data_IF_014276989568
#
_entry.id   IF_014276989568
#
_cell.length_a   1.000
_cell.length_b   1.000
_cell.length_c   1.000
_cell.angle_alpha   90.00
_cell.angle_beta   90.00
_cell.angle_gamma   90.00
#
_symmetry.space_group_name_H-M   'P 1'
#
loop_
_entity.id
_entity.type
_entity.pdbx_description
1 polymer ?
#
# COMPACT_ATOMS: atom_id res chain seq x y z
N UNK A 1 4.62 3.08 9.27
CA UNK A 1 4.47 1.67 9.80
C UNK A 1 5.54 1.15 9.08
N UNK A 2 5.40 0.36 7.70
CA UNK A 2 6.57 -0.59 7.35
C UNK A 2 7.95 0.06 7.51
N UNK A 3 8.14 1.32 6.95
CA UNK A 3 9.86 1.74 7.30
C UNK A 3 9.66 1.22 8.63
N UNK A 4 9.61 1.74 9.52
CA UNK A 4 9.70 1.24 10.95
C UNK A 4 9.91 0.26 11.59
N UNK A 5 9.17 -0.63 10.72
CA UNK A 5 9.37 -2.19 11.00
C UNK A 5 10.61 -2.88 10.17
N UNK A 6 10.94 -2.07 8.99
CA UNK A 6 11.70 -2.33 8.28
C UNK A 6 13.45 -2.06 8.85
N UNK A 7 13.36 -0.50 9.38
CA UNK A 7 14.29 -0.05 10.55
C UNK A 7 14.49 -0.88 11.68
N UNK A 8 13.91 -1.49 12.16
CA UNK A 8 13.71 -2.52 13.65
C UNK A 8 14.25 -3.54 12.96
N UNK A 9 13.68 -4.56 11.96
CA UNK A 9 14.60 -5.68 11.38
C UNK A 9 15.93 -5.53 11.20
N UNK A 10 16.70 -4.58 10.03
CA UNK A 10 17.09 -4.21 9.98
C UNK A 10 18.79 -4.21 11.20
N UNK A 11 17.94 -3.20 12.16
CA UNK A 11 18.79 -3.50 13.80
C UNK A 11 19.09 -4.33 14.38
N UNK A 12 17.90 -5.28 14.48
CA UNK A 12 18.08 -6.92 14.86
C UNK A 12 18.76 -7.60 13.91
N UNK A 13 19.26 -7.26 12.55
CA UNK A 13 19.46 -8.14 11.97
C UNK A 13 18.79 -9.46 11.69
N UNK A 14 17.21 -9.41 11.80
CA UNK A 14 16.20 -10.73 11.81
C UNK A 14 15.14 -10.56 10.97
N UNK A 15 14.88 -11.84 10.87
CA UNK A 15 13.06 -11.99 9.40
C UNK A 15 13.87 -10.64 8.34
N UNK A 16 15.17 -10.79 7.57
CA UNK A 16 15.33 -10.42 6.45
C UNK A 16 14.84 -11.22 5.07
N UNK A 17 14.54 -11.29 4.09
CA UNK A 17 14.42 -10.05 3.77
C UNK A 17 12.41 -9.31 4.19
N UNK A 18 12.39 -8.08 3.96
CA UNK A 18 11.36 -7.91 4.75
C UNK A 18 10.67 -8.00 3.15
N UNK A 19 9.18 -8.54 3.45
CA UNK A 19 8.25 -9.05 1.72
C UNK A 19 7.06 -7.94 2.64
N UNK A 20 6.91 -7.50 2.03
CA UNK A 20 5.60 -6.47 1.84
C UNK A 20 4.51 -7.38 1.72
N UNK A 21 3.33 -6.73 2.67
CA UNK A 21 1.89 -7.42 3.15
C UNK A 21 0.78 -6.82 2.06
N UNK A 22 1.25 -5.89 2.07
CA UNK A 22 -0.23 -4.59 1.46
C UNK A 22 -0.98 -5.42 0.20
N UNK A 23 -0.07 -6.75 -0.70
CA UNK A 23 -0.96 -7.13 -1.66
C UNK A 23 -1.45 -9.05 -1.05
N UNK A 24 -2.80 -8.42 -0.93
CA UNK A 24 -3.58 -9.95 -0.64
C UNK A 24 -3.75 -11.14 -1.15
N UNK A 25 -3.28 -10.95 -2.56
CA UNK A 25 -3.48 -12.08 -3.54
C UNK A 25 -1.85 -12.81 -3.84
N UNK A 26 -0.65 -11.85 -2.95
CA UNK A 26 0.62 -12.05 -2.63
C UNK A 26 0.79 -12.84 -1.46
N UNK A 27 0.36 -12.26 -0.37
CA UNK A 27 0.20 -13.12 1.32
C UNK A 27 -0.55 -13.96 0.80
N UNK A 28 -1.92 -14.25 -0.02
CA UNK A 28 -2.45 -15.54 -0.11
C UNK A 28 -0.75 -16.90 -0.87
N UNK A 29 -0.64 -16.49 -1.61
CA UNK A 29 0.28 -16.97 -2.50
C UNK A 29 1.35 -17.22 -1.74
N UNK A 30 2.01 -16.87 -0.62
CA UNK A 30 3.43 -16.69 0.06
C UNK A 30 2.97 -18.00 0.90
N UNK A 31 1.59 -17.88 1.79
CA UNK A 31 1.58 -18.43 2.85
C UNK A 31 0.98 -19.87 2.28
N UNK A 32 0.96 -20.09 0.99
CA UNK A 32 0.19 -21.72 0.32
C UNK A 32 1.62 -22.00 0.09
N UNK A 33 2.97 -21.60 -1.14
CA UNK A 33 3.47 -22.01 -1.49
C UNK A 33 4.89 -22.06 -0.98
N UNK A 34 5.36 -21.09 0.60
CA UNK A 34 6.36 -20.64 0.69
C UNK A 34 5.93 -20.46 2.05
N UNK A 35 5.57 -21.53 3.00
CA UNK A 35 5.18 -21.15 4.27
C UNK A 35 6.56 -20.67 5.39
N UNK A 36 7.66 -21.11 4.71
CA UNK A 36 8.86 -20.79 5.45
C UNK A 36 9.17 -19.44 5.35
N UNK A 37 8.91 -18.68 4.79
CA UNK A 37 8.64 -17.54 4.15
C UNK A 37 7.94 -16.65 5.16
N UNK A 38 7.07 -17.27 5.83
CA UNK A 38 5.93 -16.07 6.59
C UNK A 38 6.57 -15.30 7.92
N UNK A 39 7.24 -15.46 8.30
CA UNK A 39 7.99 -14.95 9.84
C UNK A 39 8.34 -13.49 9.18
N UNK A 40 8.93 -13.52 7.56
CA UNK A 40 9.87 -12.46 6.57
C UNK A 40 8.36 -11.59 6.24
N UNK A 41 7.35 -11.81 6.01
CA UNK A 41 5.56 -10.78 5.50
C UNK A 41 5.98 -9.67 7.02
N UNK A 42 5.56 -8.47 6.35
CA UNK A 42 5.48 -7.52 7.07
C UNK A 42 4.29 -7.69 8.15
N UNK A 43 4.36 -6.89 8.81
CA UNK A 43 3.08 -7.06 10.02
C UNK A 43 2.01 -6.03 9.88
N UNK A 44 2.63 -4.91 9.14
CA UNK A 44 1.58 -3.94 8.48
C UNK A 44 0.52 -4.45 7.79
N UNK A 45 -0.50 -3.65 8.14
CA UNK A 45 -1.75 -4.45 7.36
C UNK A 45 -1.85 -3.23 6.11
N UNK A 46 -2.44 -4.04 5.10
CA UNK A 46 -2.71 -3.25 4.10
C UNK A 46 -3.26 -1.85 4.01
N UNK A 47 -3.37 -0.65 3.27
CA UNK A 47 -3.94 0.76 3.30
C UNK A 47 -5.36 0.34 3.90
N UNK A 48 -6.16 -0.70 2.86
CA UNK A 48 -7.15 -0.66 2.79
C UNK A 48 -7.53 -0.95 4.67
N UNK A 49 -7.35 -2.30 5.02
CA UNK A 49 -7.30 -2.79 6.53
C UNK A 49 -6.79 -1.60 7.31
N UNK A 50 -5.65 -1.00 7.43
CA UNK A 50 -5.34 0.36 8.19
C UNK A 50 -6.27 1.36 8.26
N UNK A 51 -6.72 2.10 7.13
CA UNK A 51 -7.80 3.41 7.11
C UNK A 51 -8.81 2.71 7.58
N UNK A 52 -9.26 1.39 6.87
CA UNK A 52 -10.77 0.98 7.78
C UNK A 52 -10.68 1.12 9.21
N UNK A 53 -9.66 0.34 9.71
CA UNK A 53 -9.41 0.11 11.35
C UNK A 53 -9.59 1.63 12.21
N UNK A 54 -8.90 2.60 11.32
CA UNK A 54 -8.46 3.70 11.73
C UNK A 54 -9.83 4.67 11.54
N UNK A 55 -10.49 4.67 10.66
CA UNK A 55 -11.67 5.23 10.53
C UNK A 55 -13.27 4.69 11.42
N UNK A 56 -12.83 3.22 11.33
CA UNK A 56 -13.68 2.61 12.54
C UNK A 56 -13.74 3.02 14.13
N UNK A 57 -12.28 3.27 14.44
CA UNK A 57 -11.49 3.40 15.41
C UNK A 57 -12.47 5.05 15.82
N UNK A 58 -12.05 6.32 14.81
CA UNK A 58 -12.62 7.41 15.17
C UNK A 58 -14.08 7.66 15.44
N UNK A 59 -14.40 6.94 14.59
CA UNK A 59 -16.37 6.91 14.98
C UNK A 59 -16.48 5.95 15.46
N UNK A 60 -16.06 5.21 16.07
CA UNK A 60 -16.27 5.02 17.88
C UNK A 60 -16.76 5.56 18.84
N UNK A 61 -16.20 6.31 18.82
CA UNK A 61 -16.69 7.98 19.61
C UNK A 61 -18.30 8.57 19.47
N UNK A 62 -19.00 8.58 19.89
CA UNK A 62 -20.57 8.97 19.67
C UNK A 62 -20.44 9.86 19.41
N UNK A 63 -19.82 11.11 19.55
CA UNK A 63 -19.56 12.38 19.29
C UNK A 63 -19.19 12.86 17.68
N UNK A 64 -18.12 11.66 17.31
CA UNK A 64 -18.24 11.90 16.16
C UNK A 64 -19.01 11.04 15.03
N UNK A 65 -19.66 9.85 15.39
CA UNK A 65 -20.75 9.10 14.75
C UNK A 65 -21.61 10.02 14.68
N UNK A 66 -22.31 10.89 15.45
CA UNK A 66 -23.15 11.63 15.61
C UNK A 66 -24.67 10.51 15.83
N UNK A 67 -24.52 9.84 16.71
CA UNK A 67 -25.38 8.44 16.67
C UNK A 67 -25.86 7.85 15.91
N UNK A 68 -24.68 7.35 14.59
CA UNK A 68 -25.01 6.92 13.25
C UNK A 68 -24.53 5.75 13.48
N UNK A 69 -24.79 4.35 13.20
CA UNK A 69 -23.76 3.43 12.87
C UNK A 69 -23.25 3.76 11.37
N UNK A 70 -21.49 3.51 11.52
CA UNK A 70 -20.26 3.68 10.18
C UNK A 70 -20.39 2.51 9.64
N UNK A 71 -20.56 2.60 8.52
CA UNK A 71 -20.81 1.54 7.12
C UNK A 71 -19.50 1.65 6.63
N UNK A 72 -18.32 1.04 6.70
CA UNK A 72 -16.95 1.36 5.63
C UNK A 72 -17.53 0.59 4.16
N UNK A 73 -16.85 1.59 3.24
CA UNK A 73 -16.93 1.30 2.02
C UNK A 73 -16.09 1.17 1.53
N UNK A 74 -15.34 0.50 0.73
CA UNK A 74 -13.57 0.69 0.49
C UNK A 74 -13.80 0.17 -0.66
N UNK A 75 -13.23 1.35 -2.21
CA UNK A 75 -13.67 1.28 -3.59
C UNK A 75 -12.15 1.01 -4.12
N UNK A 76 -11.78 -0.07 -4.65
CA UNK A 76 -10.56 -0.82 -4.64
C UNK A 76 -10.54 -0.91 -6.04
N UNK A 77 -9.20 -0.79 -7.13
CA UNK A 77 -8.64 -1.32 -8.48
C UNK A 77 -8.55 -3.40 -8.30
N UNK A 78 -8.85 -3.65 -7.20
CA UNK A 78 -8.41 -5.04 -6.83
C UNK A 78 -9.74 -6.09 -6.23
N UNK A 79 -9.71 -7.24 -6.54
CA UNK A 79 -10.84 -8.53 -5.86
C UNK A 79 -10.40 -8.99 -5.53
N UNK A 80 -9.04 -9.31 -4.99
CA UNK A 80 -8.45 -10.13 -3.62
C UNK A 80 -8.82 -9.28 -2.41
N UNK A 81 -9.13 -7.70 -2.64
CA UNK A 81 -9.49 -7.03 -1.35
C UNK A 81 -10.73 -7.17 -0.73
N UNK A 82 -11.73 -7.83 -1.53
CA UNK A 82 -13.11 -8.49 -1.30
C UNK A 82 -12.67 -9.70 -0.33
N UNK A 83 -11.86 -10.39 -0.51
CA UNK A 83 -11.19 -11.57 0.56
C UNK A 83 -10.73 -11.52 1.28
N UNK A 84 -9.96 -10.20 1.40
CA UNK A 84 -8.79 -9.42 2.50
C UNK A 84 -9.96 -8.92 3.55
N UNK A 85 -11.34 -8.15 3.32
CA UNK A 85 -12.17 -7.53 4.61
C UNK A 85 -12.95 -8.67 4.59
N UNK A 86 -13.22 -10.37 4.68
CA UNK A 86 -13.72 -11.27 5.69
C UNK A 86 -12.23 -12.00 5.94
N UNK A 87 -11.20 -11.47 6.25
CA UNK A 87 -10.04 -12.79 6.76
C UNK A 87 -10.42 -12.13 8.61
N UNK A 88 -10.57 -13.39 9.00
CA UNK A 88 -10.01 -13.40 10.64
C UNK A 88 -9.36 -12.13 11.24
N UNK A 89 -7.97 -11.52 10.82
CA UNK A 89 -7.47 -10.57 11.19
C UNK A 89 -7.81 -9.28 9.93
N UNK A 90 -9.07 -8.84 9.69
CA UNK A 90 -9.75 -7.54 9.13
C UNK A 90 -11.08 -7.42 9.91
N UNK A 91 -10.91 -7.60 11.25
CA UNK A 91 -11.58 -7.31 12.45
C UNK A 91 -11.01 -6.98 13.73
N UNK A 92 -11.64 -5.79 14.10
CA UNK A 92 -11.13 -4.65 15.03
C UNK A 92 -12.43 -4.38 16.23
N UNK A 93 -11.97 -5.48 17.60
CA UNK A 93 -13.07 -5.29 18.86
C UNK A 93 -14.07 -6.08 18.08
N UNK A 94 -14.12 -7.43 17.40
CA UNK A 94 -14.72 -8.15 16.87
C UNK A 94 -16.17 -7.38 15.71
N UNK A 95 -15.45 -6.46 15.21
CA UNK A 95 -16.66 -5.83 14.44
C UNK A 95 -15.71 -6.19 12.70
N UNK A 96 -16.13 -6.30 11.56
CA UNK A 96 -15.40 -5.56 10.20
C UNK A 96 -14.54 -4.27 10.73
N UNK A 97 -13.75 -4.28 9.71
CA UNK A 97 -13.32 -2.93 10.09
C UNK A 97 -13.55 -2.83 8.26
N UNK A 98 -13.48 -3.33 7.38
CA UNK A 98 -14.31 -3.13 5.60
C UNK A 98 -15.64 -3.76 5.67
N UNK A 99 -16.40 -3.10 5.80
CA UNK A 99 -17.53 -3.83 5.47
C UNK A 99 -18.15 -4.08 4.04
N UNK A 100 -18.26 -3.27 2.79
CA UNK A 100 -17.72 -3.31 1.69
C UNK A 100 -16.93 -3.12 1.09
N UNK A 101 -16.87 -3.74 0.31
CA UNK A 101 -15.26 -3.82 -0.84
C UNK A 101 -16.16 -3.50 -2.55
N UNK A 102 -16.25 -2.48 -3.12
CA UNK A 102 -16.29 -2.17 -4.48
C UNK A 102 -15.03 -1.86 -5.32
N UNK A 103 -15.17 -2.77 -6.64
CA UNK A 103 -14.40 -2.31 -7.75
C UNK A 103 -14.22 -1.51 -8.51
N UNK A 104 -13.26 -0.50 -9.20
CA UNK A 104 -13.42 0.66 -10.01
C UNK A 104 -14.43 0.21 -10.94
N UNK A 105 -14.53 -1.21 -11.57
CA UNK A 105 -15.47 -1.26 -12.32
C UNK A 105 -16.75 -1.48 -11.91
N UNK A 106 -17.02 -2.25 -10.87
CA UNK A 106 -17.98 -1.94 -10.37
C UNK A 106 -18.80 -0.41 -9.67
N UNK A 107 -18.26 0.41 -9.36
CA UNK A 107 -17.92 1.88 -8.87
C UNK A 107 -18.80 2.68 -10.21
N UNK A 108 -18.16 2.44 -11.51
CA UNK A 108 -18.30 2.81 -13.19
C UNK A 108 -19.51 2.34 -13.29
N UNK A 109 -20.01 0.57 -13.34
CA UNK A 109 -21.31 0.55 -13.51
C UNK A 109 -22.45 1.28 -12.44
N UNK A 110 -22.33 1.63 -11.55
CA UNK A 110 -23.09 2.64 -10.63
C UNK A 110 -23.69 3.86 -11.48
N UNK A 111 -21.97 3.92 -11.54
CA UNK A 111 -22.44 6.09 -11.86
C UNK A 111 -23.39 5.75 -13.43
N UNK A 112 -22.68 5.01 -14.07
CA UNK A 112 -23.47 4.86 -15.36
C UNK A 112 -24.88 4.28 -15.45
N UNK A 113 -25.34 3.33 -14.10
CA UNK A 113 -26.46 2.94 -14.25
C UNK A 113 -27.96 3.99 -12.95
N UNK A 114 -26.95 4.95 -12.67
CA UNK A 114 -27.56 6.52 -11.93
C UNK A 114 -27.77 7.57 -12.96
N UNK A 115 -26.83 7.14 -14.57
CA UNK A 115 -26.77 8.09 -15.21
C UNK A 115 -26.34 9.43 -15.03
N UNK A 116 -25.16 9.17 -14.33
CA UNK A 116 -24.32 10.41 -14.05
C UNK A 116 -23.46 10.36 -15.14
N UNK A 117 -23.07 12.62 -15.68
CA UNK A 117 -22.14 12.23 -16.30
C UNK A 117 -20.85 12.95 -15.54
N UNK A 118 -20.34 11.68 -15.14
CA UNK A 118 -18.93 12.07 -14.17
C UNK A 118 -18.24 13.48 -15.02
N UNK A 119 -18.24 13.41 -15.86
CA UNK A 119 -17.42 14.82 -16.82
C UNK A 119 -17.72 15.87 -16.69
N UNK A 120 -18.72 16.10 -16.05
CA UNK A 120 -20.02 17.65 -15.80
C UNK A 120 -20.24 17.90 -14.04
N UNK A 121 -19.45 16.71 -13.58
CA UNK A 121 -19.52 16.98 -11.75
C UNK A 121 -18.86 17.97 -11.62
N UNK A 122 -19.53 18.38 -10.77
CA UNK A 122 -17.94 19.89 -9.65
C UNK A 122 -17.19 18.81 -8.98
N UNK A 123 -16.22 19.13 -9.09
CA UNK A 123 -15.28 18.96 -7.65
C UNK A 123 -15.10 19.36 -6.40
N UNK A 124 -14.81 18.11 -5.44
CA UNK A 124 -15.15 18.44 -4.20
C UNK A 124 -14.16 18.09 -3.47
N UNK A 125 -13.67 18.55 -2.46
CA UNK A 125 -12.99 18.10 -1.42
C UNK A 125 -13.02 16.78 -0.50
N UNK A 126 -12.17 16.51 -0.10
CA UNK A 126 -13.03 14.78 0.35
C UNK A 126 -12.99 15.45 1.89
N UNK A 127 -13.92 14.28 2.43
CA UNK A 127 -13.93 14.91 4.38
C UNK A 127 -12.99 15.12 5.27
N UNK A 128 -13.29 15.84 6.29
CA UNK A 128 -11.75 15.84 7.29
C UNK A 128 -12.20 14.97 8.43
N UNK A 129 -11.80 14.15 9.03
CA UNK A 129 -9.79 14.59 9.02
C UNK A 129 -9.14 13.80 8.19
N UNK A 130 -9.73 12.67 7.38
CA UNK A 130 -9.10 11.98 6.65
C UNK A 130 -9.45 11.83 5.08
N UNK A 131 -9.33 13.48 4.89
CA UNK A 131 -9.49 13.41 3.19
C UNK A 131 -7.79 14.26 2.75
N UNK A 132 -6.92 14.11 3.51
CA UNK A 132 -5.64 14.81 2.84
C UNK A 132 -4.76 13.90 3.32
N UNK A 133 -4.37 13.07 2.16
CA UNK A 133 -3.35 12.45 1.25
C UNK A 133 -2.08 13.19 1.18
N UNK A 134 -0.59 12.74 1.03
CA UNK A 134 0.69 12.69 0.68
C UNK A 134 1.15 11.68 -0.61
N UNK A 135 2.12 12.59 -1.18
CA UNK A 135 2.53 12.27 -2.54
C UNK A 135 3.27 10.39 -1.99
N UNK A 136 3.44 9.67 -1.30
CA UNK A 136 3.85 8.58 -1.16
C UNK A 136 2.68 7.44 -1.01
N UNK A 137 1.45 8.45 -0.78
CA UNK A 137 0.46 7.48 -0.45
C UNK A 137 -0.01 7.24 -1.65
N UNK A 138 -0.02 8.49 -2.71
CA UNK A 138 -0.59 8.17 -3.91
C UNK A 138 -0.03 7.29 -4.82
N UNK A 139 1.27 7.44 -5.05
CA UNK A 139 2.22 5.71 -5.71
C UNK A 139 2.09 4.95 -5.59
N UNK A 140 1.17 4.18 -4.63
CA UNK A 140 0.89 2.93 -4.14
C UNK A 140 0.33 2.09 -4.96
N UNK A 141 -0.29 2.93 -6.35
CA UNK A 141 -1.09 2.31 -7.19
C UNK A 141 -0.27 1.76 -7.92
N UNK A 142 1.46 1.81 -8.27
CA UNK A 142 2.25 1.40 -9.26
C UNK A 142 3.43 0.52 -9.09
N UNK A 143 3.43 -0.46 -9.32
CA UNK A 143 5.16 -1.59 -9.24
C UNK A 143 6.19 -0.84 -8.65
N UNK A 144 6.44 -1.07 -7.19
CA UNK A 144 8.07 -0.30 -6.76
C UNK A 144 6.92 0.97 -6.14
N UNK A 145 5.69 1.86 -5.81
CA UNK A 145 5.00 2.80 -5.27
C UNK A 145 5.17 2.19 -3.71
N UNK A 146 5.18 1.18 -3.06
CA UNK A 146 5.47 1.49 -1.51
C UNK A 146 6.81 1.41 -1.03
N UNK A 147 7.61 0.46 -2.17
CA UNK A 147 9.23 0.50 -1.88
C UNK A 147 9.91 2.23 -1.92
N UNK A 148 9.37 2.80 -2.77
CA UNK A 148 9.42 4.20 -3.09
C UNK A 148 9.27 4.96 -1.90
N UNK A 149 7.87 4.70 -1.43
CA UNK A 149 7.57 5.35 -0.11
C UNK A 149 7.98 5.02 1.44
N UNK A 150 8.83 4.01 1.20
CA UNK A 150 9.72 3.29 2.13
C UNK A 150 10.97 4.27 2.40
N UNK A 151 11.72 4.36 1.01
CA UNK A 151 13.24 4.99 0.78
C UNK A 151 12.81 6.53 1.12
N UNK A 152 11.76 7.47 0.40
CA UNK A 152 11.45 8.40 1.03
C UNK A 152 11.46 8.85 2.32
N UNK A 153 10.87 7.69 3.19
CA UNK A 153 10.93 7.85 4.36
C UNK A 153 12.21 7.03 5.42
N UNK A 154 13.09 7.16 4.20
CA UNK A 154 14.44 6.55 4.86
C UNK A 154 15.13 8.38 4.55
N UNK A 155 15.35 8.56 3.49
CA UNK A 155 15.71 9.91 3.29
C UNK A 155 15.61 11.10 4.50
N UNK A 156 17.28 11.36 4.45
CA UNK A 156 16.71 13.20 5.82
C UNK A 156 16.72 14.15 5.11
N UNK A 157 17.02 13.70 3.69
CA UNK A 157 16.51 15.01 2.61
C UNK A 157 14.95 15.21 2.81
N UNK A 158 14.56 16.34 2.23
CA UNK A 158 13.37 16.96 2.32
C UNK A 158 13.08 17.49 0.88
N UNK A 159 14.24 17.93 0.25
CA UNK A 159 14.05 18.70 -1.34
C UNK A 159 13.41 17.56 -2.76
N UNK A 160 12.92 18.69 -3.30
CA UNK A 160 12.45 17.80 -4.31
C UNK A 160 13.49 17.18 -4.95
N UNK A 161 14.73 17.44 -5.08
CA UNK A 161 15.91 16.87 -6.03
C UNK A 161 16.15 15.07 -5.16
N UNK A 162 16.19 15.43 -3.87
CA UNK A 162 15.97 13.50 -3.11
C UNK A 162 14.85 13.13 -3.35
N UNK A 163 13.81 13.67 -4.01
CA UNK A 163 12.66 12.98 -4.10
C UNK A 163 12.74 12.41 -5.51
N UNK A 164 13.21 13.21 -6.24
CA UNK A 164 13.78 12.97 -7.67
C UNK A 164 14.64 11.74 -8.03
N UNK A 165 15.73 11.61 -7.10
CA UNK A 165 16.84 10.80 -7.03
C UNK A 165 16.49 9.59 -6.79
N UNK A 166 15.65 9.64 -5.55
CA UNK A 166 14.76 8.47 -4.74
C UNK A 166 14.10 8.08 -6.42
N UNK A 167 13.47 8.41 -6.86
CA UNK A 167 12.20 7.99 -7.91
C UNK A 167 13.35 7.42 -9.13
N UNK A 168 14.30 8.20 -9.55
CA UNK A 168 15.57 7.14 -10.30
C UNK A 168 16.06 5.93 -9.92
N UNK A 169 16.26 6.31 -8.53
CA UNK A 169 17.44 4.94 -8.59
C UNK A 169 16.91 3.45 -8.59
N UNK A 170 16.03 3.01 -9.62
CA UNK A 170 15.58 1.68 -10.31
C UNK A 170 14.19 1.80 -9.43
N UNK A 171 13.40 2.16 -8.39
CA UNK A 171 12.00 1.89 -8.48
C UNK A 171 11.23 1.98 -9.20
N UNK A 172 11.09 2.66 -10.11
CA UNK A 172 10.57 3.05 -11.17
C UNK A 172 10.80 2.57 -12.38
N UNK A 173 9.75 2.11 -13.16
CA UNK A 173 9.83 1.17 -14.26
C UNK A 173 8.92 0.25 -14.56
N UNK A 174 9.04 0.11 -15.53
CA UNK A 174 8.00 -1.59 -16.10
C UNK A 174 8.43 -3.03 -16.26
N UNK A 175 9.65 -3.34 -16.09
CA UNK A 175 10.21 -4.53 -15.52
C UNK A 175 9.24 -5.54 -14.55
N UNK A 176 9.41 -6.44 -14.76
CA UNK A 176 8.47 -7.44 -13.98
C UNK A 176 9.32 -7.29 -12.79
N UNK A 177 10.79 -7.92 -12.67
CA UNK A 177 11.63 -7.83 -11.54
C UNK A 177 12.80 -6.56 -11.68
N UNK A 178 12.08 -5.42 -10.93
CA UNK A 178 13.65 -4.76 -10.29
C UNK A 178 14.37 -5.11 -9.30
N UNK A 179 16.09 -4.65 -9.66
CA UNK A 179 16.55 -4.76 -8.57
C UNK A 179 17.92 -4.18 -8.38
N UNK A 180 17.86 -3.53 -7.17
CA UNK A 180 19.10 -2.30 -7.29
C UNK A 180 19.42 -2.00 -5.52
N UNK A 181 20.66 -1.11 -5.33
CA UNK A 181 20.81 -1.21 -4.19
C UNK A 181 20.93 0.66 -3.63
N UNK A 182 20.40 0.64 -2.65
CA UNK A 182 20.15 2.02 -2.28
C UNK A 182 21.47 2.42 -1.07
N UNK A 183 21.74 3.00 -0.60
CA UNK A 183 23.07 3.50 0.41
C UNK A 183 22.16 3.77 1.65
N UNK A 184 21.98 3.61 2.64
CA UNK A 184 21.95 3.96 3.98
C UNK A 184 23.00 3.83 5.07
N UNK A 185 23.03 4.95 6.03
CA UNK A 185 23.78 5.09 7.31
C UNK A 185 25.09 4.14 6.89
N UNK A 186 25.66 4.30 5.61
CA UNK A 186 27.39 3.24 5.51
C UNK A 186 26.73 2.02 5.51
N UNK A 187 25.68 1.45 5.11
CA UNK A 187 25.45 -0.02 4.42
C UNK A 187 25.03 -0.10 2.95
N UNK A 188 24.79 -0.60 2.54
CA UNK A 188 23.98 -0.85 1.41
C UNK A 188 22.63 -1.63 1.39
N UNK A 189 21.97 -1.15 1.02
CA UNK A 189 20.31 -1.86 1.12
C UNK A 189 19.95 -2.59 -0.10
N UNK A 190 20.14 -3.62 -0.16
CA UNK A 190 19.87 -4.52 -1.41
C UNK A 190 18.13 -4.21 -1.74
N UNK A 191 17.44 -4.27 -2.98
CA UNK A 191 15.88 -3.99 -3.15
C UNK A 191 15.45 -4.79 -3.91
N UNK A 192 14.78 -5.53 -4.54
CA UNK A 192 13.88 -6.27 -5.00
C UNK A 192 12.50 -5.73 -5.25
N UNK A 193 11.95 -5.39 -6.57
CA UNK A 193 10.80 -5.16 -6.43
C UNK A 193 9.97 -6.05 -7.87
N UNK A 194 9.63 -6.70 -7.60
CA UNK A 194 8.26 -7.84 -8.42
C UNK A 194 6.76 -7.18 -8.73
N UNK A 195 6.51 -7.22 -9.63
CA UNK A 195 4.94 -7.59 -10.17
C UNK A 195 4.94 -8.39 -11.42
N UNK A 196 3.21 -9.57 -10.92
CA UNK A 196 2.76 -10.70 -11.42
C UNK A 196 3.68 -12.10 -10.73
N UNK A 197 2.75 -12.90 -10.14
CA UNK A 197 3.10 -14.26 -9.51
C UNK A 197 4.00 -15.06 -9.84
N UNK A 198 4.60 -15.03 -11.30
CA UNK A 198 5.19 -15.91 -11.96
C UNK A 198 6.80 -15.04 -11.52
N UNK A 199 6.50 -13.74 -11.47
CA UNK A 199 8.09 -13.34 -10.97
C UNK A 199 8.00 -13.58 -10.20
N UNK A 200 7.51 -13.29 -8.77
CA UNK A 200 7.07 -13.54 -7.24
C UNK A 200 7.67 -15.00 -6.80
N UNK A 201 7.62 -15.59 -7.94
CA UNK A 201 8.26 -17.21 -7.62
C UNK A 201 9.32 -17.09 -8.26
N UNK A 202 10.04 -16.42 -9.05
CA UNK A 202 11.50 -16.79 -9.47
C UNK A 202 12.39 -15.93 -8.52
N UNK A 203 11.59 -14.72 -7.52
CA UNK A 203 12.16 -14.41 -6.80
C UNK A 203 12.41 -14.99 -5.67
N UNK A 204 11.43 -15.56 -5.25
CA UNK A 204 11.35 -16.51 -4.16
C UNK A 204 12.47 -17.89 -4.35
N UNK A 205 12.26 -18.02 -5.20
CA UNK A 205 13.41 -19.70 -5.25
C UNK A 205 14.48 -18.84 -5.65
N UNK A 206 15.03 -17.76 -5.94
CA UNK A 206 16.34 -17.39 -5.68
C UNK A 206 16.54 -16.72 -4.16
N UNK A 207 16.10 -16.58 -3.67
CA UNK A 207 16.17 -15.84 -1.90
C UNK A 207 16.02 -17.29 -1.28
N UNK A 208 15.43 -18.53 -1.46
CA UNK A 208 15.13 -19.76 -1.05
C UNK A 208 16.36 -20.53 -1.65
N UNK A 209 17.13 -20.49 -2.14
CA UNK A 209 17.92 -21.34 -2.96
C UNK A 209 19.54 -20.84 -2.35
N UNK A 210 19.53 -19.58 -1.56
CA UNK A 210 20.50 -18.29 -1.50
C UNK A 210 21.53 -17.73 -2.93
N UNK A 211 20.78 -17.99 -3.95
CA UNK A 211 20.95 -16.97 -5.02
C UNK A 211 21.03 -15.76 -5.23
N UNK A 212 20.49 -14.67 -3.97
CA UNK A 212 19.73 -14.00 -3.96
C UNK A 212 19.82 -13.38 -2.55
N UNK A 213 20.67 -12.06 -2.34
CA UNK A 213 19.92 -11.62 -0.78
C UNK A 213 19.42 -10.20 -0.95
N UNK A 214 18.20 -10.04 -0.59
CA UNK A 214 17.93 -8.71 0.30
C UNK A 214 17.14 -8.25 0.89
N UNK A 215 17.23 -7.17 1.37
CA UNK A 215 17.22 -6.81 2.53
C UNK A 215 15.73 -6.11 2.84
N UNK A 216 14.79 -5.42 1.47
CA UNK A 216 13.61 -5.24 1.59
C UNK A 216 12.92 -6.31 -0.18
N UNK A 217 11.78 -6.58 0.03
CA UNK A 217 11.39 -7.10 -1.39
C UNK A 217 9.90 -6.61 -1.60
N UNK A 218 9.57 -6.12 -2.49
CA UNK A 218 7.97 -5.44 -2.82
C UNK A 218 7.56 -6.48 -3.59
N UNK A 219 6.47 -6.91 -3.48
CA UNK A 219 5.24 -8.28 -4.64
C UNK A 219 4.41 -7.71 -4.75
N UNK A 220 4.06 -7.10 -5.58
CA UNK A 220 2.14 -7.05 -6.31
C UNK A 220 2.12 -8.59 -7.34
N UNK A 221 1.15 -8.94 -7.19
CA UNK A 221 0.27 -10.03 -7.59
C UNK A 221 -0.08 -9.62 -8.93
N UNK A 222 -0.23 -8.12 -9.62
CA UNK A 222 -0.82 -8.07 -10.58
C UNK A 222 0.62 -7.48 -11.07
N UNK A 223 0.28 -7.79 -12.61
CA UNK A 223 1.54 -6.62 -13.16
C UNK A 223 1.94 -5.74 -13.34
N UNK A 224 2.53 -4.70 -13.27
CA UNK A 224 2.64 -3.11 -13.03
C UNK A 224 1.94 -2.53 -11.73
N UNK A 225 1.61 -3.58 -10.85
CA UNK A 225 0.83 -2.84 -9.72
C UNK A 225 -0.90 -3.08 -9.46
N UNK A 226 -1.23 -2.32 -8.61
CA UNK A 226 -2.63 -2.36 -8.97
C UNK A 226 -3.26 -1.13 -9.66
N UNK A 227 -2.41 -0.73 -10.81
CA UNK A 227 -3.11 0.39 -11.91
C UNK A 227 -3.55 -0.56 -12.38
N UNK A 228 -3.14 -1.73 -12.80
CA UNK A 228 -3.41 -3.40 -13.63
C UNK A 228 -4.58 -4.03 -13.27
N UNK A 229 -4.81 -4.08 -12.04
CA UNK A 229 -5.60 -4.72 -10.86
C UNK A 229 -6.67 -4.96 -11.61
N UNK A 230 -7.11 -6.57 -10.95
CA UNK A 230 -8.62 -7.26 -11.59
C UNK A 230 -9.78 -6.69 -11.37
N UNK A 231 -9.84 -5.35 -10.61
CA UNK A 231 -10.86 -4.61 -10.02
C UNK A 231 -11.07 -3.01 -11.11
N UNK A 232 -10.14 -3.13 -12.15
CA UNK A 232 -9.92 -2.33 -13.03
C UNK A 232 -10.67 -2.23 -14.62
N UNK A 233 -11.29 -1.39 -15.26
CA UNK A 233 -11.99 -1.81 -16.76
C UNK A 233 -10.61 -2.34 -17.28
N UNK A 234 -11.05 -3.45 -17.97
CA UNK A 234 -9.88 -4.24 -19.15
C UNK A 234 -10.67 -3.38 -20.38
N UNK A 235 -9.79 -2.68 -20.94
CA UNK A 235 -9.86 -2.20 -22.18
C UNK A 235 -9.02 -2.85 -23.06
N UNK A 236 -8.53 -3.35 -24.14
CA UNK A 236 -7.60 -3.60 -25.22
C UNK A 236 -6.75 -2.31 -25.43
N UNK A 237 -5.44 -2.48 -25.00
CA UNK A 237 -4.51 -1.61 -25.25
C UNK A 237 -3.50 -1.43 -24.59
N UNK A 238 -2.25 -1.44 -24.14
CA UNK A 238 -0.98 -0.90 -23.81
C UNK A 238 -0.88 0.26 -23.28
N UNK A 239 -1.64 1.61 -24.06
CA UNK A 239 -1.68 2.87 -23.87
C UNK A 239 -2.41 2.87 -22.23
N UNK A 240 -3.33 2.28 -21.97
CA UNK A 240 -4.37 2.72 -20.67
C UNK A 240 -3.26 2.57 -19.28
N UNK A 241 -2.02 1.40 -19.14
CA UNK A 241 -1.41 1.04 -17.88
C UNK A 241 -0.59 2.90 -17.83
N UNK A 242 0.00 2.87 -19.29
CA UNK A 242 1.22 4.32 -18.99
C UNK A 242 -0.14 5.23 -18.82
N UNK A 243 -1.38 5.65 -18.89
CA UNK A 243 -2.04 6.80 -18.70
C UNK A 243 -2.39 7.03 -16.98
N UNK A 244 -2.59 5.79 -16.86
CA UNK A 244 -3.19 5.68 -15.13
C UNK A 244 -1.51 5.89 -14.23
N UNK A 245 -0.58 5.07 -14.70
CA UNK A 245 0.76 5.66 -14.02
C UNK A 245 1.24 6.78 -13.71
N UNK A 246 1.36 7.51 -14.99
CA UNK A 246 1.19 9.09 -15.58
C UNK A 246 0.29 9.57 -14.48
N UNK A 247 -0.69 9.37 -14.49
CA UNK A 247 -1.69 10.23 -13.70
C UNK A 247 -1.01 9.69 -11.88
N UNK A 248 -1.32 8.84 -12.00
CA UNK A 248 -0.54 8.85 -10.08
C UNK A 248 0.51 9.52 -9.79
N UNK A 249 1.91 9.47 -11.05
CA UNK A 249 2.96 10.40 -10.92
C UNK A 249 2.76 11.78 -11.03
N UNK A 250 1.65 11.96 -11.86
CA UNK A 250 1.10 13.73 -11.97
C UNK A 250 0.87 14.11 -10.46
N UNK A 251 -0.48 13.29 -9.96
CA UNK A 251 -0.28 13.63 -8.83
C UNK A 251 0.03 13.32 -7.70
N UNK A 252 1.09 13.05 -7.49
CA UNK A 252 2.79 12.51 -6.55
C UNK A 252 2.92 14.24 -6.74
N UNK A 253 3.42 14.37 -7.73
CA UNK A 253 3.92 15.53 -8.60
C UNK A 253 3.48 16.84 -8.15
N UNK A 254 2.52 17.18 -7.80
CA UNK A 254 1.28 17.96 -7.42
C UNK A 254 1.01 18.12 -6.53
N UNK A 255 1.16 17.37 -5.57
CA UNK A 255 1.32 17.08 -3.83
C UNK A 255 2.36 18.26 -3.17
N UNK A 256 2.09 18.71 -2.24
CA UNK A 256 3.26 19.20 -0.97
C UNK A 256 4.13 18.48 -0.51
N UNK A 257 2.96 17.53 0.02
CA UNK A 257 3.61 16.86 0.63
C UNK A 257 3.88 15.49 0.57
N UNK A 258 5.35 15.09 0.52
CA UNK A 258 5.92 13.72 -0.39
C UNK A 258 6.15 12.57 0.38
N UNK A 259 6.06 12.92 1.56
CA UNK A 259 6.24 11.81 2.42
C UNK A 259 4.95 11.37 3.65
N UNK A 260 4.51 10.23 3.76
CA UNK A 260 3.43 10.09 4.55
C UNK A 260 3.55 10.80 6.33
N UNK A 261 5.01 10.76 6.56
CA UNK A 261 5.29 11.12 8.39
C UNK A 261 5.35 12.46 8.31
N UNK A 262 5.46 13.49 7.43
CA UNK A 262 5.14 15.00 7.13
C UNK A 262 3.46 15.50 7.31
N UNK A 263 2.50 14.71 7.18
CA UNK A 263 1.11 15.14 6.95
C UNK A 263 0.97 15.17 8.47
N UNK A 264 0.25 16.32 8.59
CA UNK A 264 0.14 16.73 9.94
C UNK A 264 -0.90 16.20 10.56
N UNK A 265 -2.11 15.75 9.54
CA UNK A 265 -3.13 14.64 10.17
C UNK A 265 -2.83 13.02 10.44
N UNK A 266 -1.50 12.60 9.86
CA UNK A 266 -1.42 11.54 10.24
C UNK A 266 -0.63 11.90 11.44
N UNK A 267 0.33 12.71 11.81
CA UNK A 267 1.11 13.42 13.08
C UNK A 267 0.16 13.64 14.28
N UNK A 268 -1.09 13.81 13.94
CA UNK A 268 -2.03 14.24 15.08
C UNK A 268 -2.49 13.27 15.57
N UNK A 269 -2.68 11.69 14.14
CA UNK A 269 -3.47 10.59 14.62
C UNK A 269 -2.72 10.05 15.77
N UNK A 270 -1.09 9.99 15.24
CA UNK A 270 -0.20 9.15 16.01
C UNK A 270 0.10 9.76 17.33
N UNK A 271 0.03 11.13 17.85
CA UNK A 271 -0.40 11.57 18.86
C UNK A 271 -1.57 11.20 19.80
N UNK A 272 -2.78 10.99 19.18
CA UNK A 272 -4.16 11.31 19.74
C UNK A 272 -4.58 9.60 19.65
N UNK A 273 -5.49 9.48 18.56
CA UNK A 273 -6.00 8.32 18.10
C UNK A 273 -5.32 7.24 18.20
N UNK A 274 -4.53 7.23 17.44
CA UNK A 274 -3.13 5.49 17.63
C UNK A 274 -2.16 5.61 19.06
N UNK A 275 -2.24 6.20 19.76
CA UNK A 275 -1.18 6.62 20.83
C UNK A 275 -1.71 4.46 21.86
N UNK A 276 -1.05 4.38 21.72
CA UNK A 276 -0.55 3.33 22.35
C UNK A 276 -1.90 1.80 21.40
N UNK A 277 -2.42 2.38 20.59
CA UNK A 277 -3.09 1.18 19.78
C UNK A 277 -2.24 1.19 17.99
N UNK A 278 -1.42 1.38 18.34
CA UNK A 278 -0.82 1.09 16.80
C UNK A 278 -0.23 -0.14 16.32
N UNK A 279 -0.12 -1.05 17.28
CA UNK A 279 -0.05 -2.69 16.81
C UNK A 279 -1.21 -3.04 16.81
N UNK A 280 -2.61 -2.75 17.36
CA UNK A 280 -3.90 -3.49 17.27
C UNK A 280 -4.32 -3.08 15.85
N UNK A 281 -4.64 -1.88 15.55
CA UNK A 281 -4.74 -0.98 14.65
C UNK A 281 -4.56 -1.20 12.99
N UNK A 282 -2.89 -1.18 13.17
CA UNK A 282 -2.56 -1.46 11.83
C UNK A 282 -1.51 -2.04 11.60
N UNK A 283 -1.71 -3.04 12.44
CA UNK A 283 -0.43 -4.50 12.17
C UNK A 283 -1.61 -6.50 12.48
N UNK A 284 -0.95 -7.00 12.02
CA UNK A 284 -1.50 -8.60 11.76
C UNK A 284 -0.34 -9.50 11.76
N UNK A 285 -1.01 -10.36 12.58
CA UNK A 285 -0.44 -11.51 12.43
C UNK A 285 -0.94 -12.61 11.53
N UNK A 286 0.10 -13.31 10.89
CA UNK A 286 0.09 -14.03 9.62
C UNK A 286 0.24 -16.07 10.55
N UNK A 287 0.05 -15.93 11.70
CA UNK A 287 0.71 -17.05 11.89
C UNK A 287 -0.99 -17.97 12.26
#
# INVERSE_FOLDING_TARGET
>A
EETAEFLDRIEKGEKLPLLTSCCPAWVKFITDQYQEFIPNLSTCRSPQGMMSAVIKEYFRDPEHAAGKKTIMVSVMPCTAKKAEAVRPNSYTHGEKDTDIVITTTELIRMIDNFGLDFATLDPEACDMPFGFGSGGGVIFGVTGGVTEAVLRRLSPDHSKEAMHEIAECGVRGEEGIKEFTVPYKGMDINVCVASGLANARTVMERVKNGEAEYHLIEIMACRRGCIMGGGQPTRAGDRTKYARAKGLYNADNTMIIKKSDENPLVQELYAGLLKGKEHELLHNEFY
#
